data_IF_063210332071
#
_entry.id   IF_063210332071
#
_cell.length_a   1.000
_cell.length_b   1.000
_cell.length_c   1.000
_cell.angle_alpha   90.00
_cell.angle_beta   90.00
_cell.angle_gamma   90.00
#
_symmetry.space_group_name_H-M   'P 1'
#
loop_
_entity.id
_entity.type
_entity.pdbx_description
1 polymer ?
#
# COMPACT_ATOMS: atom_id res chain seq x y z
N UNK A 1 -17.16 19.64 -20.19
CA UNK A 1 -15.53 19.58 -19.59
C UNK A 1 -16.13 19.67 -18.22
N UNK A 2 -15.76 19.19 -17.26
CA UNK A 2 -15.92 19.97 -15.93
C UNK A 2 -15.45 20.89 -15.78
N UNK A 3 -15.74 22.17 -15.03
CA UNK A 3 -15.97 23.27 -14.39
C UNK A 3 -15.80 23.47 -12.72
N UNK A 4 -14.76 23.15 -11.90
CA UNK A 4 -15.16 23.78 -10.44
C UNK A 4 -16.24 24.21 -9.99
N UNK A 5 -16.87 24.31 -9.65
CA UNK A 5 -17.90 25.15 -8.32
C UNK A 5 -17.30 25.44 -7.16
N UNK A 6 -17.12 24.13 -6.52
CA UNK A 6 -16.62 24.30 -5.23
C UNK A 6 -15.86 22.91 -4.67
N UNK A 7 -14.91 22.96 -3.99
CA UNK A 7 -13.79 22.15 -3.48
C UNK A 7 -14.45 22.11 -1.87
N UNK A 8 -14.39 21.44 -1.04
CA UNK A 8 -14.89 21.25 0.71
C UNK A 8 -14.25 20.44 0.83
N UNK A 9 -13.02 20.81 2.46
CA UNK A 9 -13.14 19.58 3.18
C UNK A 9 -13.65 19.30 4.47
N UNK A 10 -14.56 18.45 4.91
CA UNK A 10 -15.03 18.14 6.05
C UNK A 10 -14.00 17.37 7.27
N UNK A 11 -13.49 18.13 8.48
CA UNK A 11 -12.99 17.10 9.08
C UNK A 11 -13.85 15.42 9.57
N UNK A 12 -12.47 14.59 9.80
CA UNK A 12 -13.18 12.80 9.68
C UNK A 12 -11.94 12.50 10.69
N UNK A 13 -12.66 10.96 10.69
CA UNK A 13 -12.07 9.84 11.48
C UNK A 13 -11.55 8.70 10.64
N UNK A 14 -10.21 8.22 10.46
CA UNK A 14 -10.19 7.21 9.71
C UNK A 14 -10.75 5.57 10.48
N UNK A 15 -10.70 4.35 9.75
CA UNK A 15 -10.88 3.67 10.38
C UNK A 15 -9.56 2.69 11.01
N UNK A 16 -8.71 3.65 11.20
CA UNK A 16 -7.41 2.36 11.35
C UNK A 16 -6.53 3.63 12.59
N UNK A 17 -5.40 2.98 12.98
CA UNK A 17 -4.42 4.03 13.61
C UNK A 17 -3.05 4.37 12.92
N UNK A 18 -2.82 5.83 13.35
CA UNK A 18 -1.37 6.30 13.31
C UNK A 18 -0.46 5.67 13.90
N UNK A 19 0.69 4.96 13.65
CA UNK A 19 1.75 4.49 14.47
C UNK A 19 2.77 5.38 14.05
N UNK A 20 3.78 5.75 15.60
CA UNK A 20 4.84 6.40 15.29
C UNK A 20 5.79 5.31 15.23
N UNK A 21 6.35 4.56 13.68
CA UNK A 21 7.56 3.68 13.91
C UNK A 21 8.87 3.68 14.32
N UNK A 22 8.80 5.32 14.31
CA UNK A 22 10.55 5.68 14.95
C UNK A 22 10.36 5.25 16.87
N UNK A 23 9.22 5.61 17.30
CA UNK A 23 9.16 5.01 18.36
C UNK A 23 9.09 3.56 18.95
N UNK A 24 8.27 2.76 18.00
CA UNK A 24 8.28 1.78 18.40
C UNK A 24 9.50 0.87 17.90
N UNK A 25 10.41 1.05 16.96
CA UNK A 25 11.74 0.80 16.69
C UNK A 25 12.45 1.20 17.80
N UNK A 26 12.13 1.79 18.53
CA UNK A 26 13.11 2.61 19.91
C UNK A 26 12.95 1.53 20.99
N UNK A 27 11.58 0.87 20.78
CA UNK A 27 11.06 0.09 21.63
C UNK A 27 10.42 0.26 22.61
N UNK A 28 9.34 0.97 22.15
CA UNK A 28 7.98 1.40 22.86
C UNK A 28 7.46 0.13 23.02
N UNK A 29 6.84 0.24 24.39
CA UNK A 29 6.50 -1.12 24.83
C UNK A 29 4.77 -1.14 25.25
N UNK A 30 4.24 -2.26 24.58
CA UNK A 30 2.63 -2.27 24.40
C UNK A 30 2.00 -1.95 25.71
N UNK A 31 0.49 -1.43 26.09
CA UNK A 31 -0.36 -1.67 27.20
C UNK A 31 -1.25 -2.30 26.51
N UNK A 32 -1.34 -3.73 26.18
CA UNK A 32 -2.63 -3.97 25.60
C UNK A 32 -2.38 -3.61 24.33
N UNK A 33 -3.63 -2.24 23.54
CA UNK A 33 -3.64 -2.18 22.11
C UNK A 33 -2.78 -1.01 21.86
N UNK A 34 -2.56 -0.23 23.27
CA UNK A 34 -2.19 1.32 23.29
C UNK A 34 -0.49 0.75 23.62
N UNK A 35 0.41 1.64 23.39
CA UNK A 35 1.97 1.99 23.39
C UNK A 35 2.42 2.66 25.14
N UNK A 36 3.13 2.75 25.47
CA UNK A 36 3.72 3.18 26.32
C UNK A 36 4.71 4.38 25.96
N UNK A 37 4.99 5.75 26.02
CA UNK A 37 6.23 6.56 25.95
C UNK A 37 5.69 7.36 25.25
N UNK A 38 6.74 8.26 24.81
CA UNK A 38 6.26 9.74 23.95
C UNK A 38 6.05 8.97 22.55
N UNK A 39 5.81 9.60 21.98
CA UNK A 39 6.14 9.95 20.19
C UNK A 39 7.26 10.70 19.59
N UNK A 40 8.58 9.95 18.71
CA UNK A 40 9.68 10.44 18.38
C UNK A 40 9.46 11.38 17.01
N UNK A 41 8.71 10.87 16.39
CA UNK A 41 8.10 11.15 15.02
C UNK A 41 7.44 12.89 14.90
N UNK A 42 7.89 13.63 14.05
CA UNK A 42 7.42 15.22 14.54
C UNK A 42 5.89 14.55 13.79
N UNK A 43 4.83 15.19 14.44
CA UNK A 43 3.40 14.61 13.79
C UNK A 43 2.87 14.09 14.84
N UNK A 44 3.18 13.21 15.54
CA UNK A 44 2.67 11.98 16.26
C UNK A 44 2.49 12.94 17.73
N UNK A 45 0.97 12.59 17.76
CA UNK A 45 0.31 13.57 19.46
C UNK A 45 0.71 11.89 20.29
N UNK A 46 0.76 10.79 20.23
CA UNK A 46 1.37 9.57 20.98
C UNK A 46 1.94 8.84 19.80
N UNK A 47 2.74 7.54 20.04
CA UNK A 47 3.17 6.55 19.59
C UNK A 47 2.13 5.33 18.80
N UNK A 48 0.98 5.54 19.77
CA UNK A 48 -0.17 5.08 18.65
C UNK A 48 -1.89 5.94 18.92
N UNK A 49 -2.36 6.47 17.95
CA UNK A 49 -3.46 7.66 17.90
C UNK A 49 -4.74 7.19 16.82
N UNK A 50 -5.38 7.40 16.93
CA UNK A 50 -6.96 7.12 15.81
C UNK A 50 -6.34 8.05 14.80
N UNK A 51 -6.28 7.57 13.69
CA UNK A 51 -6.05 8.33 12.62
C UNK A 51 -7.11 9.29 11.72
N UNK A 52 -6.59 10.60 11.70
CA UNK A 52 -7.27 11.38 11.46
C UNK A 52 -7.97 11.51 9.98
N UNK A 53 -8.36 11.97 9.35
CA UNK A 53 -9.26 11.99 7.87
C UNK A 53 -9.80 13.39 7.60
N UNK A 54 -9.80 14.23 6.32
CA UNK A 54 -10.49 14.80 5.67
C UNK A 54 -11.79 14.23 4.68
N UNK A 55 -12.72 14.68 4.60
CA UNK A 55 -13.62 14.28 3.87
C UNK A 55 -13.56 14.88 1.97
N UNK A 56 -13.22 14.80 1.34
CA UNK A 56 -13.24 16.09 0.01
C UNK A 56 -14.17 16.00 -0.38
N UNK A 57 -15.24 17.26 -0.87
CA UNK A 57 -16.39 17.23 -1.77
C UNK A 57 -16.02 18.33 -3.04
N UNK A 58 -16.31 17.55 -3.79
CA UNK A 58 -15.90 18.33 -5.59
C UNK A 58 -17.11 18.82 -5.76
N UNK A 59 -17.87 19.80 -6.12
CA UNK A 59 -19.29 19.91 -7.07
C UNK A 59 -18.90 20.93 -8.16
N UNK A 60 -19.00 19.97 -9.76
CA UNK A 60 -19.06 20.79 -10.83
C UNK A 60 -20.14 22.24 -11.19
N UNK A 61 -19.51 23.15 -11.69
CA UNK A 61 -20.92 24.13 -12.19
C UNK A 61 -22.01 23.22 -12.79
N UNK A 62 -21.77 22.48 -12.98
CA UNK A 62 -23.14 21.91 -13.69
C UNK A 62 -23.81 20.39 -12.42
N UNK A 63 -23.14 20.96 -11.23
CA UNK A 63 -24.11 20.43 -10.38
C UNK A 63 -23.75 18.87 -9.68
N UNK A 64 -22.57 18.35 -10.91
CA UNK A 64 -22.32 16.70 -10.40
C UNK A 64 -21.25 17.17 -8.90
N UNK A 65 -21.80 16.13 -8.12
CA UNK A 65 -20.69 15.67 -6.66
C UNK A 65 -19.89 14.44 -6.82
N UNK A 66 -18.56 14.70 -6.35
CA UNK A 66 -17.62 13.87 -5.99
C UNK A 66 -16.92 13.36 -5.05
N UNK A 67 -16.96 12.77 -4.45
CA UNK A 67 -16.31 12.59 -2.58
C UNK A 67 -15.21 11.97 -3.27
N UNK A 68 -13.93 12.30 -2.31
CA UNK A 68 -12.83 11.77 -1.78
C UNK A 68 -12.70 11.74 -0.53
N UNK A 69 -11.32 10.92 0.09
CA UNK A 69 -11.05 11.46 1.30
C UNK A 69 -8.85 11.18 1.55
N UNK A 70 -8.73 12.20 2.44
CA UNK A 70 -7.73 12.42 2.78
C UNK A 70 -7.08 11.94 4.00
N UNK A 71 -6.55 10.63 3.98
CA UNK A 71 -6.26 9.53 5.22
C UNK A 71 -4.61 9.50 5.30
N UNK A 72 -4.01 9.30 6.29
CA UNK A 72 -2.66 9.12 6.59
C UNK A 72 -2.60 7.67 6.03
N UNK A 73 -1.35 7.14 5.90
CA UNK A 73 -0.79 5.52 5.68
C UNK A 73 -0.39 5.64 7.57
N UNK A 74 -0.23 4.38 7.78
CA UNK A 74 -0.10 3.51 9.08
C UNK A 74 1.23 4.44 9.64
N UNK A 75 2.35 4.36 8.87
CA UNK A 75 3.68 4.85 9.35
C UNK A 75 4.14 5.76 8.64
N UNK A 76 3.30 6.82 9.19
CA UNK A 76 3.51 8.57 8.27
C UNK A 76 4.28 9.55 9.07
N UNK A 77 5.19 10.06 8.47
CA UNK A 77 6.19 10.58 8.40
C UNK A 77 7.73 10.19 8.93
N UNK A 78 7.76 8.80 8.16
CA UNK A 78 8.90 8.27 7.95
C UNK A 78 9.24 7.29 7.15
N UNK A 79 10.16 7.41 6.42
CA UNK A 79 10.59 6.90 4.80
C UNK A 79 10.20 7.84 3.53
N UNK A 80 10.10 9.08 3.67
CA UNK A 80 9.25 10.12 2.79
C UNK A 80 7.69 10.22 2.87
N UNK A 81 7.46 9.82 3.62
CA UNK A 81 5.91 9.96 3.89
C UNK A 81 5.80 11.00 4.58
N UNK A 82 5.05 11.92 4.28
CA UNK A 82 4.06 13.25 4.99
C UNK A 82 3.94 12.82 6.67
N UNK A 83 3.82 13.85 6.88
CA UNK A 83 3.21 13.66 8.48
C UNK A 83 1.65 13.07 8.18
N UNK A 84 1.04 12.57 9.54
CA UNK A 84 -0.15 11.99 10.26
C UNK A 84 -0.83 13.50 9.48
N UNK A 85 -2.35 13.10 8.62
CA UNK A 85 -3.03 13.92 8.44
C UNK A 85 -3.79 14.82 9.88
N UNK A 86 -3.56 16.39 9.65
CA UNK A 86 -4.17 17.04 10.71
C UNK A 86 -4.79 18.27 9.64
N UNK A 87 -6.48 17.95 9.82
CA UNK A 87 -7.30 18.40 8.82
C UNK A 87 -7.70 20.05 9.46
N UNK A 88 -6.60 20.36 10.30
CA UNK A 88 -6.76 21.97 10.89
C UNK A 88 -5.47 22.63 10.38
N UNK A 89 -4.77 22.10 10.10
CA UNK A 89 -3.36 22.69 9.54
C UNK A 89 -3.69 22.13 7.89
N UNK A 90 -4.28 20.95 7.08
CA UNK A 90 -4.22 21.02 5.78
C UNK A 90 -5.31 21.86 4.96
N UNK A 91 -6.48 22.33 6.15
CA UNK A 91 -7.82 22.61 4.98
C UNK A 91 -6.86 23.52 4.51
N UNK A 92 -6.22 24.31 4.41
CA UNK A 92 -5.65 25.63 3.87
C UNK A 92 -5.01 25.09 2.85
N UNK A 93 -4.44 23.59 2.84
CA UNK A 93 -4.08 23.32 1.19
C UNK A 93 -5.22 22.90 0.08
N UNK A 94 -6.21 22.82 0.74
CA UNK A 94 -7.53 22.43 0.31
C UNK A 94 -8.09 23.23 -0.44
N UNK A 95 -8.39 24.91 0.31
CA UNK A 95 -8.77 25.81 -0.27
C UNK A 95 -7.56 26.11 -0.99
N UNK A 96 -6.24 25.86 -1.29
CA UNK A 96 -5.38 26.87 -2.17
C UNK A 96 -5.18 26.36 -3.54
N UNK A 97 -6.11 24.79 -3.70
CA UNK A 97 -6.41 23.48 -4.43
C UNK A 97 -7.34 24.38 -5.37
N UNK A 98 -8.36 24.28 -4.50
CA UNK A 98 -9.48 24.70 -4.50
C UNK A 98 -10.00 26.03 -5.62
N UNK A 99 -8.93 27.19 -5.43
CA UNK A 99 -8.49 28.25 -5.90
C UNK A 99 -7.80 28.50 -7.26
N UNK A 100 -6.92 27.23 -7.25
CA UNK A 100 -6.22 27.05 -8.45
C UNK A 100 -7.15 26.11 -9.82
N UNK A 101 -7.62 24.83 -9.54
CA UNK A 101 -8.93 24.41 -10.20
C UNK A 101 -9.74 25.34 -10.58
N UNK A 102 -10.44 26.53 -9.51
CA UNK A 102 -11.32 27.16 -10.42
C UNK A 102 -10.75 27.96 -11.40
N UNK A 103 -9.45 28.90 -11.32
CA UNK A 103 -9.17 29.65 -12.12
C UNK A 103 -8.39 28.85 -13.20
N UNK A 104 -7.88 27.31 -13.25
CA UNK A 104 -7.85 26.76 -14.86
C UNK A 104 -9.27 26.41 -15.60
N UNK A 105 -10.71 27.34 -15.18
CA UNK A 105 -11.84 26.79 -15.88
C UNK A 105 -12.40 25.19 -16.15
N UNK A 106 -12.32 25.08 -17.11
CA UNK A 106 -12.45 23.89 -17.89
C UNK A 106 -11.72 23.07 -17.59
N UNK A 107 -11.59 21.85 -17.43
CA UNK A 107 -10.39 20.38 -17.58
C UNK A 107 -10.81 19.26 -17.67
N UNK A 108 -10.49 18.34 -17.97
CA UNK A 108 -10.61 17.05 -17.91
C UNK A 108 -9.61 16.29 -16.64
N UNK A 109 -10.55 15.04 -15.75
CA UNK A 109 -9.97 14.59 -15.04
C UNK A 109 -8.42 14.52 -15.45
N UNK A 110 -7.64 14.03 -16.00
CA UNK A 110 -6.13 13.93 -16.30
C UNK A 110 -5.41 15.47 -15.88
N UNK A 111 -6.09 16.48 -16.56
CA UNK A 111 -5.30 17.60 -16.65
C UNK A 111 -6.00 18.21 -15.07
N UNK A 112 -7.23 18.13 -14.63
CA UNK A 112 -7.32 18.19 -13.17
C UNK A 112 -6.15 17.94 -11.94
N UNK A 113 -6.04 16.47 -12.48
CA UNK A 113 -4.95 15.85 -11.05
C UNK A 113 -3.45 16.13 -11.89
N UNK A 114 -3.40 16.50 -12.43
CA UNK A 114 -1.91 17.00 -13.02
C UNK A 114 -1.58 18.88 -12.52
N UNK A 115 -2.80 19.20 -12.56
CA UNK A 115 -2.64 20.59 -11.85
C UNK A 115 -2.17 20.22 -10.34
N UNK A 116 -3.40 19.44 -9.60
CA UNK A 116 -2.76 19.28 -8.35
C UNK A 116 -1.57 18.91 -7.80
N UNK A 117 -0.94 18.22 -8.45
CA UNK A 117 0.35 17.42 -8.69
C UNK A 117 1.23 18.58 -8.63
N UNK A 118 1.11 19.46 -9.78
CA UNK A 118 2.11 20.51 -10.17
C UNK A 118 2.33 22.01 -8.90
N UNK A 119 1.24 21.74 -7.66
CA UNK A 119 1.16 22.58 -7.05
C UNK A 119 1.99 22.67 -5.86
N UNK A 120 2.25 23.87 -5.64
CA UNK A 120 3.30 24.18 -4.38
C UNK A 120 2.67 25.53 -3.10
N UNK A 121 2.65 24.57 -2.59
CA UNK A 121 1.91 25.57 -1.07
C UNK A 121 3.64 25.91 -0.28
N UNK A 122 3.42 26.66 -0.06
CA UNK A 122 4.75 27.58 0.67
C UNK A 122 6.36 26.59 0.05
N UNK A 123 5.78 26.46 -1.24
CA UNK A 123 7.58 25.84 -2.06
C UNK A 123 7.72 24.82 -1.92
N UNK A 124 6.73 23.97 -1.54
CA UNK A 124 6.57 22.34 -1.42
C UNK A 124 5.05 21.90 -2.23
N UNK A 125 5.41 20.76 -2.67
CA UNK A 125 3.98 19.83 -2.81
C UNK A 125 3.03 19.58 -1.84
N UNK A 126 1.73 19.95 -2.40
CA UNK A 126 0.89 19.85 -1.48
C UNK A 126 0.95 18.16 -0.97
N UNK A 127 0.36 18.17 0.05
CA UNK A 127 0.69 17.01 1.30
C UNK A 127 0.06 15.45 0.07
N UNK A 128 0.36 14.49 0.25
CA UNK A 128 -0.09 13.45 -0.33
C UNK A 128 -1.65 13.03 -0.40
N UNK A 129 -1.71 13.02 0.89
CA UNK A 129 -3.80 12.48 1.03
C UNK A 129 -4.10 14.11 0.08
N UNK A 130 -3.80 14.59 0.49
CA UNK A 130 -4.65 15.99 -0.02
C UNK A 130 -4.90 15.78 -1.24
N UNK A 131 -4.02 15.61 -2.27
CA UNK A 131 -3.16 15.21 -3.46
C UNK A 131 -4.16 14.25 -4.23
N UNK A 132 -4.52 12.96 -3.46
CA UNK A 132 -4.63 11.96 -3.61
C UNK A 132 -6.71 11.81 -3.23
N UNK A 133 -7.06 12.19 -2.11
CA UNK A 133 -8.51 12.68 -2.04
C UNK A 133 -9.25 13.76 -3.05
N UNK A 134 -8.35 14.78 -2.99
CA UNK A 134 -8.84 15.55 -4.55
C UNK A 134 -8.50 14.86 -5.60
N UNK A 135 -8.28 13.72 -6.29
CA UNK A 135 -7.64 13.42 -7.30
C UNK A 135 -9.06 12.20 -7.59
N UNK A 136 -9.90 11.89 -5.91
CA UNK A 136 -10.35 10.50 -6.23
C UNK A 136 -11.91 11.36 -6.23
N UNK A 137 -11.89 12.50 -6.05
CA UNK A 137 -13.16 13.63 -5.91
C UNK A 137 -13.39 13.85 -7.40
N UNK A 138 -12.44 14.24 -7.42
CA UNK A 138 -12.55 14.83 -9.26
C UNK A 138 -13.31 13.80 -10.12
N UNK A 139 -12.10 12.52 -9.54
CA UNK A 139 -12.32 11.58 -10.52
C UNK A 139 -14.22 10.70 -10.84
N UNK A 140 -14.80 11.05 -9.45
CA UNK A 140 -16.32 10.60 -9.16
C UNK A 140 -17.08 11.57 -9.51
N UNK A 141 -16.91 13.20 -9.35
CA UNK A 141 -17.63 14.18 -10.08
C UNK A 141 -17.50 14.40 -11.54
N UNK A 142 -16.09 14.12 -12.01
CA UNK A 142 -16.17 13.89 -13.71
C UNK A 142 -17.00 12.29 -14.46
N UNK A 143 -17.02 11.58 -13.20
CA UNK A 143 -17.96 10.50 -14.01
C UNK A 143 -19.22 10.86 -13.76
N UNK A 144 -19.72 11.19 -12.94
CA UNK A 144 -20.83 11.64 -12.21
C UNK A 144 -21.31 12.92 -13.65
N UNK A 145 -21.14 14.15 -13.91
CA UNK A 145 -21.12 14.79 -15.22
C UNK A 145 -21.35 13.87 -16.12
N UNK A 146 -20.68 12.82 -16.09
CA UNK A 146 -20.47 12.44 -18.33
C UNK A 146 -21.78 11.53 -17.70
N UNK A 147 -22.39 11.08 -16.84
CA UNK A 147 -23.51 9.98 -16.37
C UNK A 147 -22.51 8.66 -16.92
N UNK A 148 -21.58 8.31 -16.38
CA UNK A 148 -20.32 7.24 -16.73
C UNK A 148 -19.76 6.99 -14.96
N UNK A 149 -18.88 5.42 -15.46
CA UNK A 149 -18.18 5.21 -13.70
C UNK A 149 -17.02 5.92 -14.07
N UNK A 150 -16.43 6.00 -12.94
CA UNK A 150 -14.69 6.10 -12.38
C UNK A 150 -14.06 5.09 -13.23
N UNK A 151 -14.22 3.94 -13.22
CA UNK A 151 -13.67 3.37 -13.89
C UNK A 151 -13.76 3.48 -15.47
N UNK A 152 -14.89 3.56 -16.29
CA UNK A 152 -14.93 4.13 -17.58
C UNK A 152 -13.91 5.44 -17.85
N UNK A 153 -14.32 6.45 -16.95
CA UNK A 153 -12.91 7.69 -16.97
C UNK A 153 -11.18 7.08 -17.39
N UNK A 154 -11.17 6.48 -16.36
CA UNK A 154 -9.67 5.48 -16.47
C UNK A 154 -9.38 5.03 -17.06
N UNK A 155 -10.73 4.13 -17.74
CA UNK A 155 -10.12 3.17 -18.70
C UNK A 155 -10.04 4.30 -20.50
N UNK A 156 -10.44 5.14 -20.42
CA UNK A 156 -10.46 6.36 -21.63
C UNK A 156 -9.65 6.57 -21.62
N UNK A 157 -8.65 7.63 -20.52
CA UNK A 157 -7.23 7.95 -20.22
C UNK A 157 -6.21 6.87 -20.53
N UNK A 158 -6.25 5.74 -20.26
CA UNK A 158 -5.34 4.68 -20.52
C UNK A 158 -5.50 3.83 -21.55
N UNK A 159 -6.53 4.28 -22.83
CA UNK A 159 -6.69 4.05 -23.73
C UNK A 159 -7.03 2.26 -23.90
N UNK A 160 -7.89 1.66 -22.83
CA UNK A 160 -8.56 0.47 -22.18
C UNK A 160 -10.10 0.44 -22.57
N UNK A 161 -10.22 -0.31 -23.86
CA UNK A 161 -11.60 0.03 -24.42
C UNK A 161 -12.53 -0.96 -23.33
N UNK A 162 -11.96 -1.98 -22.59
CA UNK A 162 -12.83 -2.37 -21.69
C UNK A 162 -11.75 -2.78 -20.02
N UNK A 163 -12.66 -2.31 -19.01
CA UNK A 163 -12.16 -2.61 -18.06
C UNK A 163 -11.82 -3.67 -17.72
N UNK A 164 -10.97 -4.46 -17.43
CA UNK A 164 -10.84 -6.07 -16.41
C UNK A 164 -10.82 -5.53 -15.13
N UNK A 165 -11.81 -7.14 -14.47
CA UNK A 165 -11.46 -6.99 -12.96
C UNK A 165 -10.19 -7.31 -12.51
N UNK A 166 -9.64 -6.60 -11.74
CA UNK A 166 -8.53 -6.88 -10.77
C UNK A 166 -8.56 -7.89 -10.29
N UNK A 167 -7.91 -8.89 -9.70
CA UNK A 167 -7.91 -9.76 -8.73
C UNK A 167 -7.81 -9.45 -7.48
N UNK A 168 -9.23 -9.95 -6.72
CA UNK A 168 -8.86 -9.50 -5.55
C UNK A 168 -7.45 -10.18 -4.19
N UNK A 169 -7.10 -9.02 -4.07
CA UNK A 169 -6.15 -9.84 -2.96
C UNK A 169 -6.34 -9.28 -1.20
N UNK A 170 -5.80 -10.20 -0.65
CA UNK A 170 -6.29 -10.02 0.89
C UNK A 170 -4.80 -10.02 1.70
N UNK A 171 -5.22 -9.60 3.01
CA UNK A 171 -4.40 -9.17 4.23
C UNK A 171 -4.85 -10.35 5.12
N UNK A 172 -3.89 -11.41 5.90
CA UNK A 172 -4.55 -11.73 7.02
C UNK A 172 -4.07 -11.13 8.28
N UNK A 173 -3.16 -10.14 8.41
CA UNK A 173 -2.83 -9.92 9.48
C UNK A 173 -1.68 -10.91 10.35
N UNK A 174 -2.02 -10.42 11.68
CA UNK A 174 -1.81 -11.42 12.34
C UNK A 174 -2.12 -13.00 12.70
N UNK A 175 -3.58 -12.77 12.42
CA UNK A 175 -4.21 -14.16 12.39
C UNK A 175 -4.40 -15.48 11.41
N UNK A 176 -2.66 -15.33 11.10
CA UNK A 176 -2.48 -15.93 9.29
C UNK A 176 -3.05 -17.03 9.10
N UNK A 177 -3.10 -18.71 9.88
CA UNK A 177 -4.24 -19.64 9.46
C UNK A 177 -5.25 -19.45 9.56
N UNK A 178 -5.86 -18.65 10.16
CA UNK A 178 -7.74 -18.76 10.83
C UNK A 178 -8.22 -17.62 9.53
N UNK A 179 -7.19 -16.53 8.83
CA UNK A 179 -7.85 -15.67 7.75
C UNK A 179 -7.56 -16.42 6.65
N UNK A 180 -6.21 -16.74 6.17
CA UNK A 180 -5.99 -17.79 5.02
C UNK A 180 -7.24 -18.65 4.77
N UNK A 181 -7.98 -19.39 5.83
CA UNK A 181 -8.83 -20.51 5.37
C UNK A 181 -10.25 -19.34 5.03
N UNK A 182 -10.18 -18.65 5.76
CA UNK A 182 -11.51 -17.76 4.99
C UNK A 182 -11.35 -17.23 3.66
N UNK A 183 -10.40 -16.63 3.36
CA UNK A 183 -9.97 -16.37 2.10
C UNK A 183 -9.88 -17.37 1.11
N UNK A 184 -9.42 -18.68 1.09
CA UNK A 184 -9.67 -19.94 0.31
C UNK A 184 -11.19 -19.69 0.26
N UNK A 185 -11.83 -20.29 0.96
CA UNK A 185 -13.13 -20.23 1.08
C UNK A 185 -13.87 -19.63 0.59
N UNK A 186 -13.75 -18.05 0.32
CA UNK A 186 -13.98 -17.30 -0.23
C UNK A 186 -13.43 -16.92 -2.11
N UNK A 187 -12.67 -17.62 -2.40
CA UNK A 187 -11.72 -18.02 -3.58
C UNK A 187 -11.12 -16.32 -3.96
N UNK A 188 -10.47 -16.05 -2.92
CA UNK A 188 -9.81 -14.67 -2.91
C UNK A 188 -8.35 -14.89 -4.01
N UNK A 189 -8.26 -14.28 -4.87
CA UNK A 189 -7.05 -14.08 -5.88
C UNK A 189 -5.79 -14.08 -5.67
N UNK A 190 -5.29 -13.50 -4.94
CA UNK A 190 -4.04 -13.69 -4.25
C UNK A 190 -4.22 -13.16 -2.89
N UNK A 191 -4.09 -14.24 -1.85
CA UNK A 191 -3.55 -14.21 -0.30
C UNK A 191 -2.32 -14.83 0.33
N UNK A 192 -2.17 -15.21 1.72
CA UNK A 192 -2.90 -14.22 2.49
C UNK A 192 -2.13 -13.24 3.02
N UNK A 193 -0.78 -12.65 2.45
CA UNK A 193 -0.05 -11.51 2.32
C UNK A 193 0.42 -11.52 3.90
N UNK A 194 0.57 -12.70 4.53
CA UNK A 194 0.97 -13.01 5.32
C UNK A 194 2.52 -12.63 5.86
N UNK A 195 2.34 -11.82 7.26
CA UNK A 195 3.88 -11.14 8.25
C UNK A 195 4.68 -11.93 8.50
N UNK A 196 5.77 -11.91 8.20
CA UNK A 196 7.11 -12.73 8.78
C UNK A 196 7.99 -11.66 9.37
N UNK A 197 7.43 -10.78 10.34
CA UNK A 197 8.07 -9.85 10.61
C UNK A 197 9.29 -9.57 11.61
N UNK A 198 9.47 -10.82 12.41
CA UNK A 198 10.21 -11.28 12.88
C UNK A 198 10.93 -12.97 13.32
N UNK A 199 12.33 -13.11 13.63
CA UNK A 199 12.80 -14.63 13.88
C UNK A 199 12.06 -15.38 14.03
N UNK A 200 11.15 -15.20 15.48
CA UNK A 200 10.28 -16.29 15.96
C UNK A 200 9.20 -16.44 15.15
N UNK A 201 8.74 -15.69 13.92
CA UNK A 201 7.63 -16.21 13.41
C UNK A 201 8.40 -16.86 11.78
N UNK A 202 9.43 -16.21 11.23
CA UNK A 202 10.02 -16.80 10.42
C UNK A 202 10.77 -18.43 10.33
N UNK A 203 11.08 -18.25 11.60
CA UNK A 203 12.28 -19.22 12.02
C UNK A 203 13.40 -19.17 11.86
N UNK A 204 14.93 -19.79 12.81
CA UNK A 204 15.90 -18.99 12.67
C UNK A 204 16.91 -19.63 11.80
N UNK A 205 16.56 -20.38 10.81
CA UNK A 205 16.45 -21.10 9.70
C UNK A 205 15.63 -21.34 8.67
N UNK A 206 14.60 -20.07 8.56
CA UNK A 206 13.37 -19.96 7.40
C UNK A 206 12.36 -20.89 7.14
N UNK A 207 13.06 -22.49 8.60
CA UNK A 207 11.80 -23.37 8.50
C UNK A 207 10.52 -23.24 8.58
N UNK A 208 9.88 -22.25 9.75
CA UNK A 208 8.65 -22.54 9.84
C UNK A 208 7.86 -21.44 8.63
N UNK A 209 8.53 -20.73 7.98
CA UNK A 209 8.52 -20.00 6.92
C UNK A 209 7.88 -21.40 5.65
N UNK A 210 8.48 -22.07 5.45
CA UNK A 210 8.84 -22.83 4.30
C UNK A 210 7.38 -24.19 4.80
N UNK A 211 7.39 -24.36 6.34
CA UNK A 211 6.32 -25.41 6.24
C UNK A 211 4.86 -24.21 6.84
N UNK A 212 5.38 -23.19 6.67
CA UNK A 212 3.42 -22.46 6.32
C UNK A 212 3.56 -21.73 4.68
N UNK A 213 4.36 -22.14 3.70
CA UNK A 213 3.84 -22.01 2.62
C UNK A 213 3.21 -23.49 1.69
N UNK A 214 4.20 -24.60 2.66
CA UNK A 214 3.80 -25.90 2.80
C UNK A 214 2.44 -26.02 2.95
N UNK A 215 1.90 -25.74 4.35
CA UNK A 215 0.15 -25.74 4.40
C UNK A 215 -0.64 -24.85 3.58
N UNK A 216 0.09 -23.24 3.73
CA UNK A 216 -0.91 -22.98 2.06
C UNK A 216 -1.17 -23.61 1.09
N UNK A 217 -0.75 -24.30 0.90
CA UNK A 217 -0.80 -25.46 -0.37
C UNK A 217 -1.68 -26.24 -0.01
N UNK A 218 -1.49 -26.66 0.88
CA UNK A 218 -2.40 -28.43 1.39
C UNK A 218 -3.96 -27.55 1.37
N UNK A 219 -4.13 -26.44 2.58
CA UNK A 219 -5.53 -25.89 2.40
C UNK A 219 -6.24 -25.51 1.27
N UNK A 220 -5.31 -24.68 0.36
CA UNK A 220 -5.77 -24.47 -1.35
C UNK A 220 -6.64 -26.09 -1.50
N UNK A 221 -5.56 -27.01 -1.37
CA UNK A 221 -6.66 -28.15 -2.05
C UNK A 221 -7.30 -28.67 -1.63
N UNK A 222 -7.65 -28.65 0.03
CA UNK A 222 -8.53 -29.14 1.42
C UNK A 222 -9.93 -28.09 0.88
N UNK A 223 -9.92 -26.45 0.54
CA UNK A 223 -10.79 -25.78 0.83
C UNK A 223 -11.06 -24.97 -0.19
N UNK A 224 -10.40 -24.96 -1.09
CA UNK A 224 -10.99 -24.32 -2.48
C UNK A 224 -11.48 -25.03 -3.27
N UNK A 225 -12.32 -24.32 -3.74
CA UNK A 225 -13.39 -24.87 -5.00
C UNK A 225 -12.79 -25.27 -6.12
N UNK A 226 -12.94 -26.71 -7.06
CA UNK A 226 -12.36 -27.26 -8.13
C UNK A 226 -11.70 -26.18 -9.05
N UNK A 227 -10.77 -26.65 -8.89
CA UNK A 227 -9.68 -25.63 -9.86
C UNK A 227 -9.30 -24.31 -9.64
N UNK A 228 -9.73 -24.09 -8.35
CA UNK A 228 -8.73 -22.95 -7.18
C UNK A 228 -7.59 -23.14 -7.69
N UNK A 229 -6.82 -21.77 -8.01
CA UNK A 229 -5.51 -21.69 -7.74
C UNK A 229 -4.59 -20.65 -7.93
N UNK A 230 -5.25 -19.85 -6.48
CA UNK A 230 -4.82 -18.71 -5.84
C UNK A 230 -3.42 -18.11 -6.07
N UNK A 231 -2.74 -16.97 -6.35
CA UNK A 231 -1.31 -16.49 -6.10
C UNK A 231 -0.86 -16.56 -4.43
N UNK A 232 0.21 -17.04 -4.43
CA UNK A 232 0.51 -16.56 -2.66
C UNK A 232 1.68 -15.59 -2.36
N UNK A 233 0.86 -14.65 -1.49
CA UNK A 233 1.89 -13.57 -1.70
C UNK A 233 2.62 -13.56 0.11
N UNK A 234 3.75 -13.16 0.10
CA UNK A 234 4.17 -13.17 1.96
C UNK A 234 4.93 -12.26 1.95
N UNK A 235 5.09 -11.27 3.00
CA UNK A 235 6.10 -10.20 3.42
C UNK A 235 6.68 -10.63 4.37
N UNK A 236 8.13 -10.68 4.07
CA UNK A 236 9.29 -11.45 5.24
C UNK A 236 10.09 -10.69 5.67
N UNK A 237 9.67 -8.79 5.35
CA UNK A 237 10.30 -8.03 6.51
C UNK A 237 12.08 -8.08 6.68
N UNK A 238 12.63 -8.20 5.06
CA UNK A 238 14.00 -8.61 5.75
C UNK A 238 14.48 -9.72 5.94
N UNK A 239 13.46 -10.60 6.77
CA UNK A 239 14.26 -11.63 7.90
C UNK A 239 15.01 -12.86 6.85
N UNK A 240 14.70 -13.02 5.41
CA UNK A 240 15.92 -13.86 4.62
C UNK A 240 16.38 -13.80 4.72
N UNK A 241 17.30 -12.02 4.08
CA UNK A 241 18.58 -11.56 4.64
C UNK A 241 19.13 -11.70 5.47
N UNK A 242 18.39 -11.69 6.72
CA UNK A 242 19.11 -11.36 7.56
C UNK A 242 19.34 -12.90 8.00
N UNK A 243 18.40 -13.85 7.99
CA UNK A 243 18.79 -15.55 8.41
C UNK A 243 20.11 -15.79 7.23
N UNK A 244 20.40 -15.62 6.50
CA UNK A 244 21.39 -15.81 5.24
C UNK A 244 22.65 -15.11 4.93
N UNK A 245 22.63 -13.77 6.15
CA UNK A 245 23.76 -12.78 5.85
C UNK A 245 23.69 -12.44 4.83
N UNK A 246 22.72 -11.34 3.92
CA UNK A 246 22.37 -10.89 2.41
C UNK A 246 23.33 -11.98 1.53
N UNK A 247 23.63 -13.39 2.05
CA UNK A 247 24.00 -14.33 0.82
C UNK A 247 22.95 -14.53 -0.25
N UNK A 248 23.11 -14.13 -1.42
CA UNK A 248 22.32 -14.15 -2.85
C UNK A 248 22.12 -15.66 -3.39
N UNK A 249 23.06 -16.29 -3.63
CA UNK A 249 23.25 -18.02 -3.16
C UNK A 249 22.03 -18.82 -2.67
N UNK A 250 22.23 -18.07 -1.32
CA UNK A 250 21.74 -18.78 0.18
C UNK A 250 20.47 -18.30 -0.27
N UNK A 251 19.84 -16.91 -0.31
CA UNK A 251 19.19 -16.68 -0.50
C UNK A 251 17.82 -17.19 -2.05
N UNK A 252 18.79 -17.55 -3.14
CA UNK A 252 18.25 -18.16 -3.88
C UNK A 252 17.49 -19.79 -3.85
N UNK A 253 18.73 -20.22 -3.37
CA UNK A 253 18.32 -21.86 -2.59
C UNK A 253 17.14 -22.13 -1.95
N UNK A 254 17.01 -20.47 -0.98
CA UNK A 254 16.12 -20.86 -0.08
C UNK A 254 15.01 -20.64 -1.12
N UNK A 255 14.51 -19.36 -1.52
CA UNK A 255 13.54 -19.41 -2.55
C UNK A 255 12.95 -20.60 -3.48
N UNK A 256 13.98 -21.33 -3.84
CA UNK A 256 14.18 -22.53 -4.61
C UNK A 256 13.14 -23.69 -3.79
N UNK A 257 13.24 -23.46 -2.59
CA UNK A 257 12.84 -24.44 -1.61
C UNK A 257 11.16 -24.08 -1.02
N UNK A 258 10.82 -22.76 -1.17
CA UNK A 258 9.61 -21.78 -1.13
C UNK A 258 8.76 -22.45 -2.22
N UNK A 259 9.52 -22.28 -3.66
CA UNK A 259 8.80 -22.59 -4.49
C UNK A 259 8.11 -24.13 -4.99
N UNK A 260 9.20 -25.06 -4.35
CA UNK A 260 9.12 -26.60 -3.95
C UNK A 260 7.55 -26.65 -3.19
N UNK A 261 7.29 -26.16 -1.84
CA UNK A 261 6.70 -25.83 -1.23
C UNK A 261 4.97 -25.56 -1.39
N UNK A 262 5.29 -24.24 -2.18
CA UNK A 262 4.17 -23.75 -2.86
C UNK A 262 3.66 -24.95 -3.76
N UNK A 263 4.13 -25.86 -4.21
CA UNK A 263 3.97 -27.13 -4.97
C UNK A 263 3.37 -26.47 -6.17
N UNK A 264 3.31 -25.38 -6.96
CA UNK A 264 3.16 -25.10 -8.32
C UNK A 264 1.94 -23.77 -8.83
N UNK A 265 1.87 -23.40 -6.77
CA UNK A 265 1.13 -22.34 -7.30
C UNK A 265 2.09 -20.74 -7.75
N UNK A 266 1.90 -19.80 -7.97
CA UNK A 266 2.54 -18.54 -8.39
C UNK A 266 2.99 -17.97 -7.03
N UNK A 267 4.10 -17.49 -6.63
CA UNK A 267 4.37 -17.09 -5.38
C UNK A 267 5.43 -16.05 -5.24
N UNK A 268 4.85 -14.72 -4.67
CA UNK A 268 5.24 -13.81 -4.57
C UNK A 268 6.34 -13.45 -3.02
N UNK A 269 7.26 -12.86 -3.08
CA UNK A 269 7.70 -12.38 -1.62
C UNK A 269 8.31 -11.29 -1.74
N UNK A 270 7.62 -10.46 -0.51
CA UNK A 270 7.71 -9.44 -0.46
C UNK A 270 9.35 -8.96 0.19
N UNK A 271 9.73 -8.17 0.46
CA UNK A 271 10.46 -7.11 1.17
C UNK A 271 11.84 -8.83 1.47
N UNK A 272 11.95 -9.71 1.06
CA UNK A 272 13.53 -10.69 1.22
C UNK A 272 14.79 -10.17 1.74
N UNK A 273 15.00 -9.25 1.72
CA UNK A 273 16.03 -8.50 2.05
C UNK A 273 16.15 -6.69 2.17
N UNK A 274 16.76 -6.14 3.40
CA UNK A 274 17.64 -5.10 3.01
C UNK A 274 18.98 -5.08 2.99
N UNK A 275 18.99 -3.98 1.73
CA UNK A 275 20.70 -3.25 2.51
C UNK A 275 20.67 -2.31 3.72
N UNK A 276 21.82 -1.73 3.63
CA UNK A 276 21.94 -0.63 4.38
C UNK A 276 21.55 0.53 4.08
N UNK A 277 21.32 0.71 3.02
CA UNK A 277 20.18 1.80 2.22
C UNK A 277 19.46 1.01 0.77
N UNK A 278 19.00 2.28 0.49
CA UNK A 278 18.10 2.19 -0.75
C UNK A 278 18.99 1.40 -1.95
N UNK A 279 20.16 2.04 -2.49
CA UNK A 279 21.12 1.55 -3.66
C UNK A 279 21.71 0.43 -3.14
N UNK A 280 21.86 -0.40 -1.85
CA UNK A 280 22.34 -1.37 -1.82
C UNK A 280 21.17 -2.83 -2.11
N UNK A 281 19.93 -2.14 -1.41
CA UNK A 281 18.61 -3.03 -1.14
C UNK A 281 18.33 -3.06 -2.30
N UNK A 282 18.73 -2.44 -3.80
CA UNK A 282 18.03 -2.02 -5.42
C UNK A 282 18.93 -3.74 -6.02
N UNK A 283 20.39 -2.96 -5.69
CA UNK A 283 21.45 -3.88 -6.10
C UNK A 283 21.41 -5.17 -5.59
N UNK A 284 21.06 -5.55 -4.74
CA UNK A 284 20.71 -7.24 -3.50
C UNK A 284 19.61 -7.81 -4.64
N UNK A 285 18.41 -7.09 -5.05
CA UNK A 285 17.41 -7.55 -5.19
C UNK A 285 17.68 -7.79 -6.54
N UNK A 286 18.08 -7.04 -7.54
CA UNK A 286 18.32 -6.85 -8.65
C UNK A 286 19.26 -8.50 -9.00
N UNK A 287 20.57 -8.28 -7.98
CA UNK A 287 21.79 -9.26 -8.29
C UNK A 287 20.30 -11.22 -8.00
N UNK A 288 19.71 -11.08 -6.98
CA UNK A 288 18.77 -11.99 -6.43
C UNK A 288 17.79 -12.12 -7.54
N UNK A 289 17.30 -11.71 -8.20
CA UNK A 289 16.30 -11.94 -9.61
C UNK A 289 16.83 -11.97 -10.42
N UNK A 290 18.52 -11.84 -11.10
CA UNK A 290 19.66 -12.57 -12.15
C UNK A 290 19.54 -13.82 -11.69
N UNK A 291 19.61 -14.31 -10.21
CA UNK A 291 19.95 -15.82 -9.75
C UNK A 291 19.15 -16.66 -9.54
N UNK A 292 17.66 -16.08 -9.54
CA UNK A 292 16.18 -16.69 -9.93
C UNK A 292 16.06 -17.21 -10.87
N UNK A 293 16.31 -16.48 -11.82
CA UNK A 293 16.48 -16.47 -13.30
C UNK A 293 17.28 -17.52 -14.07
N UNK A 294 18.58 -17.43 -13.44
CA UNK A 294 19.78 -18.45 -14.04
C UNK A 294 18.96 -19.82 -13.31
N UNK A 295 18.47 -19.84 -12.44
CA UNK A 295 18.44 -21.01 -11.93
C UNK A 295 17.18 -21.74 -12.12
N UNK A 296 16.15 -21.05 -12.68
CA UNK A 296 14.56 -21.24 -13.81
C UNK A 296 13.74 -21.27 -12.43
N UNK A 297 14.22 -20.95 -11.25
CA UNK A 297 12.96 -20.58 -9.92
C UNK A 297 12.18 -19.44 -10.45
N UNK A 298 11.12 -19.14 -10.58
CA UNK A 298 9.93 -18.38 -10.57
C UNK A 298 8.95 -17.33 -9.69
N UNK A 299 9.68 -17.62 -8.15
CA UNK A 299 9.59 -16.56 -7.47
C UNK A 299 9.57 -15.19 -7.60
N UNK A 300 8.36 -14.37 -7.53
CA UNK A 300 8.31 -13.29 -7.62
C UNK A 300 8.70 -12.72 -6.70
N UNK A 301 9.79 -11.25 -6.86
CA UNK A 301 10.11 -10.53 -5.90
C UNK A 301 9.29 -9.00 -5.93
N UNK A 302 9.22 -8.75 -4.45
CA UNK A 302 8.18 -7.42 -4.46
C UNK A 302 8.97 -6.63 -3.39
N UNK A 303 9.52 -5.54 -4.11
CA UNK A 303 9.81 -4.34 -3.27
C UNK A 303 9.04 -3.71 -2.86
N UNK A 304 8.95 -3.70 -1.40
CA UNK A 304 8.24 -2.19 -0.36
C UNK A 304 9.06 -1.27 0.53
N UNK A 305 8.46 -0.53 1.13
CA UNK A 305 9.02 0.44 2.06
C UNK A 305 9.93 1.74 1.20
N UNK A 306 11.16 1.26 0.43
CA UNK A 306 11.99 2.66 -0.13
C UNK A 306 10.92 2.89 -1.55
N UNK A 307 9.88 2.85 -1.83
CA UNK A 307 8.96 3.40 -2.86
C UNK A 307 8.12 4.57 -2.20
N UNK A 308 8.30 5.17 -1.24
CA UNK A 308 7.23 6.77 -0.98
C UNK A 308 8.59 7.78 -1.17
N UNK A 309 9.33 7.73 -1.49
CA UNK A 309 10.27 9.05 -2.07
C UNK A 309 9.85 9.06 -4.09
N UNK A 310 9.68 10.79 -3.89
CA UNK A 310 10.10 10.87 -5.33
C UNK A 310 11.58 10.76 -5.83
N UNK A 311 12.44 10.39 -5.23
CA UNK A 311 13.50 10.26 -5.44
C UNK A 311 14.42 9.34 -7.07
#
# INVERSE_FOLDING_TARGET
MPVLAWLDAVPGEAAFYADDLMAIRAGAQHDGFAYLGEPITPGHGAVRSPSRAMLLRVETAAGAVGWGDAVSVQYAGVGGRDAPVDPAVLGVEVDFAALALQRAGEFDFATGCHLIEELRFDGRPLHTAVRYGISQALLNATAAEAGSSPLRILAAITGLTEPELLPVYAQSGDERELNADRMILRGVDVLPHGLFNSLDAFGHDGQRFLEYVAWLRRRVDELGPAGYRPSLHLDVYGMLGQVVSLDVDRMATFLAAAETAAGGLDLAIESPCYGADVAETVELLAHLRSTLRERGVSVALVADEFCNTDA
#
